data_IF_222119681726
#
_entry.id   IF_222119681726
#
_cell.length_a   1.000
_cell.length_b   1.000
_cell.length_c   1.000
_cell.angle_alpha   90.00
_cell.angle_beta   90.00
_cell.angle_gamma   90.00
#
_symmetry.space_group_name_H-M   'P 1'
#
loop_
_entity.id
_entity.type
_entity.pdbx_description
1 polymer ?
#
# COMPACT_ATOMS: atom_id res chain seq x y z
N UNK A 1 -6.23 -9.59 -8.98
CA UNK A 1 -4.83 -9.14 -9.57
C UNK A 1 -4.45 -8.18 -8.50
N UNK A 2 -4.76 -7.21 -8.42
CA UNK A 2 -4.66 -6.56 -7.26
C UNK A 2 -4.17 -7.05 -5.44
N UNK A 3 -5.50 -7.53 -5.23
CA UNK A 3 -5.08 -8.48 -3.83
C UNK A 3 -4.43 -9.48 -3.92
N UNK A 4 -3.84 -10.21 -4.62
CA UNK A 4 -2.72 -10.90 -5.04
C UNK A 4 -1.29 -9.89 -4.34
N UNK A 5 -0.97 -9.39 -5.28
CA UNK A 5 0.00 -8.35 -4.73
C UNK A 5 0.08 -7.71 -3.96
N UNK A 6 -1.00 -6.96 -3.25
CA UNK A 6 -0.75 -6.39 -1.92
C UNK A 6 -0.58 -7.27 -0.72
N UNK A 7 -1.12 -8.64 -0.87
CA UNK A 7 -0.85 -9.96 0.01
C UNK A 7 0.71 -10.54 -0.24
N UNK A 8 1.28 -10.00 -1.52
CA UNK A 8 3.01 -10.47 -1.45
C UNK A 8 3.63 -9.92 -0.33
N UNK A 9 3.17 -8.12 -0.56
CA UNK A 9 3.62 -7.28 0.02
C UNK A 9 3.65 -7.53 1.91
N UNK A 10 2.42 -7.73 2.39
CA UNK A 10 2.44 -8.25 3.57
C UNK A 10 3.34 -9.80 3.69
N UNK A 11 3.43 -10.50 3.01
CA UNK A 11 4.06 -11.83 2.94
C UNK A 11 5.76 -11.18 3.68
N UNK A 12 5.95 -10.62 2.30
CA UNK A 12 7.25 -9.87 2.68
C UNK A 12 7.23 -9.70 3.93
N UNK A 13 6.75 -8.53 4.48
CA UNK A 13 7.02 -7.87 5.54
C UNK A 13 6.72 -8.73 6.72
N UNK A 14 5.96 -9.79 6.82
CA UNK A 14 6.03 -11.54 7.51
C UNK A 14 7.35 -11.74 7.95
N UNK A 15 8.06 -12.38 6.53
CA UNK A 15 9.06 -13.27 6.16
C UNK A 15 9.88 -12.35 6.93
N UNK A 16 10.31 -11.12 6.68
CA UNK A 16 11.37 -10.52 7.49
C UNK A 16 11.58 -9.64 8.68
N UNK A 17 10.16 -9.99 9.08
CA UNK A 17 10.43 -9.92 10.52
C UNK A 17 10.62 -10.69 11.89
N UNK A 18 11.08 -11.59 11.01
CA UNK A 18 11.03 -13.34 11.77
C UNK A 18 10.62 -13.80 12.62
N UNK A 19 8.91 -13.18 12.71
CA UNK A 19 8.05 -14.04 13.65
C UNK A 19 7.25 -13.09 14.10
N UNK A 20 7.67 -11.51 14.77
CA UNK A 20 6.83 -10.56 15.40
C UNK A 20 5.59 -10.57 14.52
N UNK A 21 5.34 -10.75 13.30
CA UNK A 21 4.24 -9.76 11.90
C UNK A 21 3.83 -11.14 11.60
N UNK A 22 2.49 -11.20 11.63
CA UNK A 22 1.51 -12.43 11.19
C UNK A 22 0.37 -11.34 10.57
N UNK A 23 0.39 -11.81 9.03
CA UNK A 23 -0.87 -11.05 8.47
C UNK A 23 -2.16 -12.51 8.29
N UNK A 24 -2.88 -12.01 8.23
CA UNK A 24 -4.09 -12.52 7.64
C UNK A 24 -5.44 -12.20 6.88
N UNK A 25 -5.63 -12.33 5.49
CA UNK A 25 -6.40 -11.98 4.54
C UNK A 25 -8.27 -11.96 4.75
N UNK A 26 -8.72 -10.99 5.94
CA UNK A 26 -9.94 -10.60 6.66
C UNK A 26 -11.07 -9.68 5.37
N UNK A 27 -10.18 -9.83 4.04
CA UNK A 27 -10.93 -9.68 2.84
C UNK A 27 -12.94 -10.16 2.65
N UNK A 28 -13.71 -9.09 2.94
CA UNK A 28 -14.97 -9.82 2.40
C UNK A 28 -15.17 -9.96 0.65
N UNK A 29 -15.83 -11.73 0.95
CA UNK A 29 -16.71 -11.96 -0.41
C UNK A 29 -16.82 -11.11 -1.24
N UNK A 30 -17.91 -10.34 -1.19
CA UNK A 30 -18.42 -9.07 -1.28
C UNK A 30 -17.35 -7.94 -1.57
N UNK A 31 -17.71 -6.51 -2.28
CA UNK A 31 -16.81 -5.12 -2.48
C UNK A 31 -18.29 -4.17 -1.03
N UNK A 32 -19.10 -5.05 -1.50
CA UNK A 32 -20.18 -3.86 -0.55
C UNK A 32 -20.94 -4.67 0.68
N UNK A 33 -20.09 -6.19 1.45
CA UNK A 33 -20.53 -6.57 2.59
C UNK A 33 -19.75 -5.15 3.72
N UNK A 34 -20.62 -5.26 5.10
CA UNK A 34 -20.24 -4.48 6.32
C UNK A 34 -18.84 -4.28 6.37
N UNK A 35 -17.95 -3.37 6.52
CA UNK A 35 -16.48 -3.22 7.36
C UNK A 35 -16.02 -4.53 7.90
N UNK A 36 -15.13 -4.89 7.75
CA UNK A 36 -14.56 -6.38 8.73
C UNK A 36 -13.95 -5.46 9.68
N UNK A 37 -13.46 -6.75 10.90
CA UNK A 37 -12.60 -6.06 11.41
C UNK A 37 -11.42 -6.26 11.31
N UNK A 38 -10.84 -5.89 10.07
CA UNK A 38 -9.22 -5.78 10.13
C UNK A 38 -8.75 -4.29 10.31
N UNK A 39 -7.39 -5.07 10.38
CA UNK A 39 -6.48 -3.81 11.39
C UNK A 39 -5.89 -3.08 10.27
N UNK A 40 -6.16 -3.54 8.74
CA UNK A 40 -5.73 -2.54 7.75
C UNK A 40 -6.66 -2.59 6.49
N UNK A 41 -7.40 -1.29 6.40
CA UNK A 41 -7.70 -1.03 4.98
C UNK A 41 -7.29 -0.93 3.82
N UNK A 42 -7.45 -1.25 2.19
CA UNK A 42 -6.95 -1.17 1.42
C UNK A 42 -7.45 -0.71 0.49
N UNK A 43 -7.30 0.28 -0.07
CA UNK A 43 -8.36 0.68 -1.20
C UNK A 43 -7.63 1.23 -2.46
N UNK A 44 -7.90 1.00 -3.33
CA UNK A 44 -7.72 1.75 -4.68
C UNK A 44 -8.75 2.52 -4.79
N UNK A 45 -8.54 3.46 -5.25
CA UNK A 45 -9.61 4.45 -5.63
C UNK A 45 -9.09 6.07 -6.05
N UNK A 46 -10.37 6.98 -6.66
CA UNK A 46 -9.99 8.09 -7.48
C UNK A 46 -10.42 9.34 -6.48
N UNK A 47 -9.60 10.09 -6.48
CA UNK A 47 -9.95 11.73 -6.16
C UNK A 47 -10.27 11.18 -4.51
N UNK A 48 -11.75 11.99 -4.00
CA UNK A 48 -12.13 11.72 -2.91
C UNK A 48 -12.28 10.51 -2.94
N UNK A 49 -12.27 9.94 -1.63
CA UNK A 49 -12.44 8.51 -1.31
C UNK A 49 -12.88 8.11 -0.05
N UNK A 50 -13.22 9.39 1.24
CA UNK A 50 -13.80 8.69 1.97
C UNK A 50 -12.74 9.42 3.15
N UNK A 51 -11.64 9.40 3.36
CA UNK A 51 -10.56 9.61 4.63
C UNK A 51 -10.28 11.30 4.52
N UNK A 52 -10.90 11.99 3.63
CA UNK A 52 -10.23 13.39 3.84
C UNK A 52 -9.16 13.71 2.97
N UNK A 53 -8.51 12.93 2.40
CA UNK A 53 -6.79 12.97 1.70
C UNK A 53 -7.26 12.52 0.40
N UNK A 54 -7.79 13.40 -0.64
CA UNK A 54 -8.18 13.26 -2.08
C UNK A 54 -6.71 13.29 -2.68
N UNK A 55 -7.04 11.84 -3.95
CA UNK A 55 -5.96 11.90 -4.73
C UNK A 55 -6.05 13.04 -5.68
N UNK A 56 -4.69 13.38 -6.56
CA UNK A 56 -4.83 14.36 -7.12
C UNK A 56 -5.12 13.98 -8.63
N UNK A 57 -5.20 12.86 -9.18
CA UNK A 57 -5.28 12.00 -10.55
C UNK A 57 -3.94 11.43 -10.95
N UNK A 58 -3.94 11.35 -12.32
CA UNK A 58 -2.43 11.18 -12.78
C UNK A 58 -1.59 11.95 -12.55
N UNK A 59 -0.31 11.12 -11.94
CA UNK A 59 0.92 11.19 -11.26
C UNK A 59 0.58 11.98 -9.97
N UNK A 60 1.35 12.38 -9.14
CA UNK A 60 1.58 13.27 -8.17
C UNK A 60 1.62 12.26 -6.88
N UNK A 61 0.01 11.92 -6.46
CA UNK A 61 0.08 11.34 -4.94
C UNK A 61 -0.25 10.11 -5.77
N UNK A 62 0.55 8.69 -5.25
CA UNK A 62 0.60 7.85 -6.15
C UNK A 62 -0.41 6.60 -5.16
N UNK A 63 0.12 7.05 -4.03
CA UNK A 63 -0.55 6.05 -2.63
C UNK A 63 -0.18 7.33 -1.10
N UNK A 64 -1.20 6.91 -0.69
CA UNK A 64 -1.15 7.20 0.82
C UNK A 64 -1.04 6.04 2.16
N UNK A 65 -0.50 6.63 3.37
CA UNK A 65 -0.83 5.46 4.21
C UNK A 65 -0.73 6.18 5.84
N UNK A 66 -1.42 5.91 6.51
CA UNK A 66 -1.64 6.25 8.09
C UNK A 66 -0.88 5.17 9.11
N UNK A 67 0.05 6.30 9.66
CA UNK A 67 -0.06 5.20 11.34
C UNK A 67 -0.76 4.37 12.31
N UNK A 68 -0.56 3.54 12.66
CA UNK A 68 -1.65 2.88 13.86
C UNK A 68 -2.77 4.17 14.78
N UNK A 69 -3.14 3.94 15.07
CA UNK A 69 -4.17 2.69 14.85
C UNK A 69 -5.16 2.72 13.03
N UNK A 70 -5.06 3.82 12.41
CA UNK A 70 -5.98 4.17 11.55
C UNK A 70 -5.88 2.95 10.54
N UNK A 71 -4.47 2.77 9.85
CA UNK A 71 -4.01 1.04 9.35
C UNK A 71 -4.39 1.40 8.09
N UNK A 72 -4.87 2.83 7.33
CA UNK A 72 -5.38 2.99 6.00
C UNK A 72 -3.95 2.31 5.18
N UNK A 73 -4.01 2.04 4.07
CA UNK A 73 -3.19 2.02 2.62
C UNK A 73 -3.59 2.27 1.30
N UNK A 74 -4.55 3.54 0.78
CA UNK A 74 -4.81 4.17 -0.28
C UNK A 74 -3.58 3.75 -1.19
N UNK A 75 -4.13 2.96 -2.61
CA UNK A 75 -3.34 3.44 -4.01
C UNK A 75 -4.57 4.36 -4.87
N UNK A 76 -3.65 5.83 -5.95
CA UNK A 76 -4.59 6.12 -6.45
C UNK A 76 -4.60 5.48 -7.83
N UNK A 77 -6.07 4.71 -7.87
CA UNK A 77 -6.92 4.14 -9.42
C UNK A 77 -6.43 4.96 -10.36
N UNK A 78 -6.35 6.28 -10.22
CA UNK A 78 -6.01 7.12 -11.93
C UNK A 78 -4.42 6.94 -12.15
N UNK A 79 -3.55 6.04 -11.64
CA UNK A 79 -2.61 5.63 -12.34
C UNK A 79 -2.15 4.72 -13.38
N UNK A 80 -1.13 4.64 -13.99
CA UNK A 80 -1.30 3.40 -14.59
C UNK A 80 -0.03 2.29 -13.26
N UNK A 81 -1.06 1.64 -13.02
CA UNK A 81 0.20 0.44 -12.20
C UNK A 81 0.57 -0.98 -13.29
N UNK A 82 2.22 -0.95 -13.34
CA UNK A 82 2.46 -2.08 -13.26
C UNK A 82 3.05 -3.24 -12.23
N UNK A 83 2.75 -4.43 -12.90
CA UNK A 83 2.96 -5.63 -11.69
C UNK A 83 4.49 -6.51 -12.20
N UNK A 84 4.97 -5.86 -13.12
CA UNK A 84 6.57 -6.46 -13.75
C UNK A 84 7.26 -6.02 -13.96
N UNK A 85 6.81 -4.25 -13.45
CA UNK A 85 7.77 -3.04 -13.57
C UNK A 85 7.82 -2.62 -15.21
N UNK A 86 7.09 -3.06 -16.19
CA UNK A 86 7.66 -3.18 -17.44
C UNK A 86 6.89 -1.38 -18.07
N UNK A 87 5.77 -1.28 -17.89
CA UNK A 87 5.27 0.12 -18.09
C UNK A 87 3.99 0.53 -16.76
N UNK A 88 4.48 1.45 -16.34
CA UNK A 88 3.55 2.02 -15.22
C UNK A 88 4.21 2.11 -14.11
N UNK A 89 3.80 2.65 -12.59
CA UNK A 89 4.13 2.61 -11.63
C UNK A 89 4.34 0.70 -10.89
N UNK A 90 5.14 0.73 -10.66
CA UNK A 90 5.86 -0.82 -9.98
C UNK A 90 5.04 -0.86 -8.51
N UNK A 91 3.69 -1.30 -8.35
CA UNK A 91 2.76 -1.63 -7.14
C UNK A 91 3.18 -2.71 -6.24
N UNK A 92 4.30 -2.83 -6.64
CA UNK A 92 4.59 -4.34 -5.55
C UNK A 92 5.41 -3.19 -4.99
N UNK A 93 6.15 -2.28 -5.01
CA UNK A 93 7.41 -1.73 -4.79
C UNK A 93 6.32 -0.71 -3.93
N UNK A 94 5.29 0.12 -4.38
CA UNK A 94 4.31 0.68 -3.73
C UNK A 94 3.76 0.60 -2.61
N UNK A 95 3.26 -1.04 -2.76
CA UNK A 95 2.69 -1.38 -1.57
C UNK A 95 3.57 -1.87 -0.98
N UNK A 96 4.53 -2.35 -1.00
CA UNK A 96 5.55 -2.92 -0.12
C UNK A 96 5.84 -1.41 0.82
N UNK A 97 6.37 -0.44 0.39
CA UNK A 97 6.51 1.18 0.72
C UNK A 97 5.33 1.14 1.83
N UNK A 98 3.98 1.41 1.19
CA UNK A 98 2.62 1.83 2.18
C UNK A 98 2.45 1.54 2.94
N UNK A 99 2.69 0.01 2.92
CA UNK A 99 2.55 -0.82 4.49
C UNK A 99 3.61 -0.22 5.66
N UNK A 100 4.56 -0.06 5.51
CA UNK A 100 6.05 0.65 6.45
C UNK A 100 5.24 1.51 7.58
N UNK A 101 4.36 2.27 6.72
CA UNK A 101 3.59 4.05 8.11
C UNK A 101 2.49 2.83 8.36
N UNK A 102 1.36 2.07 7.81
CA UNK A 102 0.52 1.41 8.64
C UNK A 102 1.08 0.41 10.03
N UNK A 103 2.38 -0.24 9.43
CA UNK A 103 3.26 -0.98 10.31
C UNK A 103 4.01 0.13 11.66
N UNK A 104 3.96 1.62 11.51
CA UNK A 104 4.52 2.18 12.56
C UNK A 104 6.07 2.71 12.11
N UNK A 105 6.09 2.82 10.87
CA UNK A 105 7.69 2.74 9.83
C UNK A 105 7.59 4.58 9.41
N UNK A 106 8.76 4.64 9.94
CA UNK A 106 8.83 6.86 9.49
C UNK A 106 9.54 6.42 8.24
N UNK A 107 9.75 7.40 7.46
CA UNK A 107 10.49 7.31 6.32
C UNK A 107 11.82 7.03 6.29
N UNK A 108 12.73 6.94 5.67
CA UNK A 108 14.16 6.68 5.37
C UNK A 108 15.00 7.64 4.95
N UNK A 109 16.03 8.55 5.11
CA UNK A 109 16.73 9.81 4.26
C UNK A 109 17.69 8.38 3.48
N UNK A 110 17.96 7.55 4.05
CA UNK A 110 19.04 6.35 3.08
C UNK A 110 18.20 6.36 1.66
N UNK A 111 18.46 6.42 0.49
CA UNK A 111 17.95 6.27 -0.92
C UNK A 111 17.95 5.24 -1.37
N UNK A 112 18.40 4.16 -0.63
CA UNK A 112 18.12 2.53 -1.38
C UNK A 112 17.37 1.68 -0.01
N UNK A 113 16.84 2.42 0.99
CA UNK A 113 15.74 2.00 1.48
C UNK A 113 14.53 1.80 1.56
N UNK A 114 13.33 0.57 1.22
CA UNK A 114 12.31 0.70 1.23
C UNK A 114 11.10 2.06 1.60
N UNK A 115 11.41 2.89 2.43
CA UNK A 115 11.27 3.53 3.74
C UNK A 115 11.32 5.13 2.35
N UNK A 116 12.32 5.13 1.77
CA UNK A 116 12.25 6.58 0.88
C UNK A 116 11.06 6.54 0.38
N UNK A 117 11.05 8.25 0.54
CA UNK A 117 9.39 8.63 0.06
C UNK A 117 9.34 9.20 -1.63
N UNK A 118 10.51 8.74 -2.56
CA UNK A 118 10.97 9.46 -3.26
C UNK A 118 10.80 8.19 -3.91
N UNK A 119 9.97 8.01 -5.09
CA UNK A 119 10.13 6.67 -6.14
C UNK A 119 11.04 6.63 -6.79
N UNK A 120 12.07 5.36 -6.82
CA UNK A 120 13.27 5.33 -7.91
C UNK A 120 12.82 4.25 -8.55
N UNK A 121 12.68 4.20 -10.17
CA UNK A 121 12.52 3.07 -11.01
C UNK A 121 14.28 2.67 -10.71
N UNK A 122 14.23 1.56 -9.85
CA UNK A 122 15.42 0.88 -9.89
C UNK A 122 15.67 -0.41 -10.78
N UNK A 123 16.02 0.10 -12.26
CA UNK A 123 16.69 -0.68 -13.11
C UNK A 123 17.51 -1.97 -13.30
#
# INVERSE_FOLDING_TARGET
LSRNISWQAFEKWSKLSAGPLAFEDRSPARRDARKSNAHFDILFAKYAHGDKESFDGLAGIVAHSAYPKEGIIHFDGSEFWSVNGRSGLELRYVALHGIGPALGLRHSRDPRAVMNPYYRFIH
#
